data_IF_855791120661
#
_entry.id   IF_855791120661
#
_cell.length_a   1.000
_cell.length_b   1.000
_cell.length_c   1.000
_cell.angle_alpha   90.00
_cell.angle_beta   90.00
_cell.angle_gamma   90.00
#
_symmetry.space_group_name_H-M   'P 1'
#
loop_
_entity.id
_entity.type
_entity.pdbx_description
1 polymer ?
#
# COMPACT_ATOMS: atom_id res chain seq x y z
N UNK A 1 3.07 -23.49 -17.45
CA UNK A 1 3.89 -23.49 -16.60
C UNK A 1 5.65 -23.81 -16.91
N UNK A 2 6.27 -22.69 -16.75
CA UNK A 2 7.91 -22.31 -17.59
C UNK A 2 7.97 -23.77 -16.73
N UNK A 3 9.59 -24.28 -17.54
CA UNK A 3 10.11 -25.51 -17.34
C UNK A 3 11.23 -24.95 -16.00
N UNK A 4 11.70 -23.48 -15.33
CA UNK A 4 12.51 -22.78 -14.78
C UNK A 4 11.38 -23.00 -13.60
N UNK A 5 10.26 -22.80 -12.95
CA UNK A 5 9.45 -23.06 -12.26
C UNK A 5 9.57 -24.40 -11.61
N UNK A 6 9.11 -25.77 -12.41
CA UNK A 6 9.51 -26.99 -12.13
C UNK A 6 11.16 -27.07 -11.45
N UNK A 7 11.70 -26.73 -12.18
CA UNK A 7 12.87 -26.83 -11.63
C UNK A 7 13.48 -26.06 -10.11
N UNK A 8 12.84 -24.69 -10.11
CA UNK A 8 12.80 -23.84 -8.79
C UNK A 8 11.99 -24.96 -7.76
N UNK A 9 10.90 -25.13 -8.03
CA UNK A 9 10.21 -26.33 -6.69
C UNK A 9 10.94 -27.52 -6.82
N UNK A 10 11.73 -28.22 -7.39
CA UNK A 10 11.99 -29.39 -7.07
C UNK A 10 13.55 -29.38 -6.58
N UNK A 11 14.20 -27.64 -6.66
CA UNK A 11 15.48 -27.75 -5.94
C UNK A 11 15.15 -27.58 -4.20
N UNK A 12 13.54 -26.60 -4.23
CA UNK A 12 13.28 -26.41 -3.01
C UNK A 12 12.72 -27.84 -1.80
N UNK A 13 12.17 -28.32 -2.58
CA UNK A 13 12.11 -29.64 -1.92
C UNK A 13 13.19 -30.27 -1.77
N UNK A 14 13.93 -30.57 -2.05
CA UNK A 14 14.99 -31.51 -2.05
C UNK A 14 16.03 -30.80 -0.78
N UNK A 15 15.89 -29.22 -0.44
CA UNK A 15 16.27 -28.40 0.38
C UNK A 15 15.83 -28.48 1.64
N UNK A 16 14.53 -28.87 1.37
CA UNK A 16 13.69 -29.13 3.09
C UNK A 16 14.12 -30.50 3.37
N UNK A 17 14.56 -31.58 2.58
CA UNK A 17 15.10 -32.94 2.62
C UNK A 17 16.25 -32.87 3.73
N UNK A 18 16.97 -31.79 2.97
CA UNK A 18 18.70 -32.12 3.70
C UNK A 18 18.42 -31.32 4.77
N UNK A 19 19.47 -32.16 5.87
CA UNK A 19 19.24 -31.67 7.55
C UNK A 19 20.14 -31.01 8.39
N UNK A 20 21.22 -30.18 7.07
CA UNK A 20 22.15 -29.53 7.58
C UNK A 20 22.38 -28.26 7.49
N UNK A 21 22.56 -27.35 8.85
CA UNK A 21 22.71 -26.08 8.87
C UNK A 21 24.01 -25.22 8.30
N UNK A 22 23.69 -25.32 6.82
CA UNK A 22 24.96 -24.68 6.28
C UNK A 22 24.49 -23.28 5.68
N UNK A 23 24.88 -22.17 5.33
CA UNK A 23 24.87 -20.79 4.86
C UNK A 23 24.33 -21.58 3.26
N UNK A 24 23.00 -21.44 2.90
CA UNK A 24 22.32 -21.53 1.62
C UNK A 24 22.71 -20.51 1.13
N UNK A 25 23.88 -20.97 -0.36
CA UNK A 25 24.38 -19.99 -1.31
C UNK A 25 22.71 -20.87 -2.60
N UNK A 26 21.63 -20.13 -2.36
CA UNK A 26 20.86 -20.53 -3.02
C UNK A 26 21.12 -20.09 -4.82
N UNK A 27 21.19 -21.00 -5.63
CA UNK A 27 21.90 -20.92 -7.23
C UNK A 27 20.17 -20.48 -7.63
N UNK A 28 19.38 -19.50 -7.70
CA UNK A 28 18.71 -19.16 -8.16
C UNK A 28 18.87 -18.92 -9.79
N UNK A 29 18.64 -20.23 -10.81
CA UNK A 29 19.02 -20.17 -11.82
C UNK A 29 18.54 -18.72 -12.66
N UNK A 30 19.39 -18.52 -14.05
CA UNK A 30 19.25 -17.10 -14.65
C UNK A 30 17.76 -17.08 -14.99
N UNK A 31 16.97 -16.05 -14.39
CA UNK A 31 15.29 -15.71 -15.20
C UNK A 31 15.86 -14.91 -16.14
N UNK A 32 15.59 -15.23 -17.00
CA UNK A 32 15.13 -14.17 -18.19
C UNK A 32 14.19 -13.42 -18.16
N UNK A 33 13.85 -12.60 -17.12
CA UNK A 33 12.79 -11.19 -17.25
C UNK A 33 12.36 -10.74 -18.54
N UNK A 34 13.00 -10.64 -18.93
CA UNK A 34 12.76 -9.50 -20.44
C UNK A 34 11.92 -10.19 -21.12
N UNK A 35 11.68 -12.07 -20.83
CA UNK A 35 10.86 -12.44 -21.80
C UNK A 35 9.81 -12.93 -21.42
N UNK A 36 9.66 -12.47 -19.88
CA UNK A 36 7.99 -13.10 -19.12
C UNK A 36 7.12 -11.74 -19.86
N UNK A 37 5.93 -11.88 -19.57
CA UNK A 37 4.81 -10.99 -19.78
C UNK A 37 4.89 -10.23 -17.96
N UNK A 38 3.97 -9.12 -17.99
CA UNK A 38 4.20 -8.19 -16.53
C UNK A 38 3.03 -9.61 -15.67
N UNK A 39 2.29 -10.23 -15.85
CA UNK A 39 1.69 -10.73 -14.45
C UNK A 39 2.08 -12.10 -14.20
N UNK A 40 3.16 -12.75 -15.04
CA UNK A 40 4.49 -13.76 -14.61
C UNK A 40 5.51 -12.86 -13.78
N UNK A 41 5.71 -12.00 -14.52
CA UNK A 41 6.97 -10.72 -13.21
C UNK A 41 5.95 -10.75 -12.33
N UNK A 42 5.29 -10.23 -11.75
CA UNK A 42 4.25 -10.51 -10.28
C UNK A 42 4.22 -11.56 -9.65
N UNK A 43 3.73 -12.80 -10.40
CA UNK A 43 4.12 -13.83 -9.21
C UNK A 43 4.97 -15.01 -9.05
N UNK A 44 6.19 -13.85 -9.83
CA UNK A 44 7.83 -14.36 -9.69
C UNK A 44 8.23 -13.53 -8.45
N UNK A 45 7.33 -12.09 -8.23
CA UNK A 45 7.53 -11.37 -6.59
C UNK A 45 7.09 -12.32 -5.63
N UNK A 46 5.48 -12.66 -6.08
CA UNK A 46 5.07 -13.56 -5.27
C UNK A 46 5.41 -14.44 -4.68
N UNK A 47 6.23 -15.42 -5.47
CA UNK A 47 6.93 -16.81 -5.15
C UNK A 47 8.06 -16.07 -4.18
N UNK A 48 9.04 -14.67 -4.95
CA UNK A 48 9.73 -14.45 -4.07
C UNK A 48 9.88 -14.16 -2.54
N UNK A 49 8.62 -13.42 -2.02
CA UNK A 49 8.14 -13.21 -1.01
C UNK A 49 7.85 -14.29 0.12
N UNK A 50 7.44 -15.92 -0.70
CA UNK A 50 7.11 -16.78 0.06
C UNK A 50 8.69 -17.79 0.50
N UNK A 51 9.65 -17.34 -0.32
CA UNK A 51 11.13 -17.89 -0.12
C UNK A 51 12.07 -16.92 0.29
N UNK A 52 11.53 -15.70 1.14
CA UNK A 52 11.89 -14.74 1.62
C UNK A 52 13.28 -14.13 1.19
N UNK A 53 13.22 -13.95 -0.09
CA UNK A 53 13.98 -13.23 -0.90
C UNK A 53 14.31 -11.50 -1.39
N UNK A 54 14.38 -10.87 -0.72
CA UNK A 54 14.33 -9.42 -0.40
C UNK A 54 14.98 -8.38 -1.05
N UNK A 55 15.98 -8.94 -1.31
CA UNK A 55 17.26 -8.32 -2.46
C UNK A 55 16.42 -8.19 -4.00
N UNK A 56 16.12 -9.55 -4.57
CA UNK A 56 15.57 -9.97 -5.40
C UNK A 56 14.26 -9.37 -5.86
N UNK A 57 13.22 -9.10 -4.71
CA UNK A 57 12.07 -8.39 -4.70
C UNK A 57 12.13 -7.07 -5.20
N UNK A 58 13.50 -6.33 -4.47
CA UNK A 58 13.50 -4.80 -4.74
C UNK A 58 13.90 -4.74 -6.22
N UNK A 59 14.85 -5.89 -6.70
CA UNK A 59 15.66 -5.56 -8.39
C UNK A 59 14.27 -5.86 -9.02
N UNK A 60 13.61 -6.88 -8.87
CA UNK A 60 12.61 -6.89 -9.97
C UNK A 60 11.46 -5.74 -9.87
N UNK A 61 10.96 -4.96 -8.52
CA UNK A 61 10.35 -3.90 -8.88
C UNK A 61 10.66 -3.01 -9.75
N UNK A 62 12.18 -2.32 -9.18
CA UNK A 62 13.07 -1.69 -10.09
C UNK A 62 12.81 -1.86 -11.79
N UNK A 63 13.09 -3.09 -11.83
CA UNK A 63 13.39 -3.30 -13.16
C UNK A 63 11.95 -2.89 -14.15
N UNK A 64 10.79 -3.53 -13.10
CA UNK A 64 9.19 -3.31 -13.80
C UNK A 64 8.76 -1.62 -13.61
N UNK A 65 9.28 -0.78 -12.79
CA UNK A 65 9.34 0.75 -12.79
C UNK A 65 10.16 0.86 -14.40
N UNK A 66 11.11 0.75 -14.08
CA UNK A 66 11.98 1.27 -15.05
C UNK A 66 11.79 1.00 -16.73
N UNK A 67 11.70 -0.25 -17.10
CA UNK A 67 11.62 -0.61 -18.22
C UNK A 67 10.34 -1.27 -18.60
N UNK A 68 9.15 -1.41 -17.78
CA UNK A 68 8.00 -1.70 -17.85
C UNK A 68 6.84 -1.00 -17.40
N UNK A 69 7.11 0.48 -17.35
CA UNK A 69 6.17 1.58 -16.46
C UNK A 69 5.02 1.09 -17.46
N UNK A 70 4.69 1.84 -18.63
CA UNK A 70 4.04 1.76 -19.98
C UNK A 70 2.82 0.70 -19.61
N UNK A 71 3.75 -0.56 -19.71
CA UNK A 71 2.71 -1.71 -19.03
C UNK A 71 1.86 -1.04 -17.47
N UNK A 72 2.63 -1.17 -16.70
CA UNK A 72 1.96 -0.31 -15.37
C UNK A 72 1.23 0.52 -15.66
N UNK A 73 0.76 1.26 -16.53
CA UNK A 73 -0.06 2.40 -16.69
C UNK A 73 -1.33 1.70 -17.27
N UNK A 74 -0.90 0.57 -18.56
CA UNK A 74 -2.01 0.07 -19.07
C UNK A 74 -2.68 -1.41 -18.03
N UNK A 75 -2.13 -1.50 -16.93
CA UNK A 75 -2.62 -2.67 -16.06
C UNK A 75 -2.89 -1.98 -14.63
N UNK A 76 -3.04 -0.47 -14.84
CA UNK A 76 -2.94 0.22 -13.17
C UNK A 76 -3.52 -0.28 -12.18
N UNK A 77 -4.69 -0.94 -12.09
CA UNK A 77 -5.25 -1.57 -11.22
C UNK A 77 -4.92 -2.78 -10.68
N UNK A 78 -3.85 -3.71 -11.79
CA UNK A 78 -3.97 -4.70 -11.27
C UNK A 78 -2.45 -4.83 -10.55
N UNK A 79 -1.88 -3.78 -11.00
CA UNK A 79 -0.26 -3.25 -10.16
C UNK A 79 -0.48 -2.74 -8.97
N UNK A 80 -1.69 -2.13 -8.95
CA UNK A 80 -2.03 -1.28 -7.53
C UNK A 80 -2.15 -2.35 -6.76
N UNK A 81 -3.32 -2.96 -6.64
CA UNK A 81 -3.56 -4.38 -5.99
C UNK A 81 -2.79 -5.38 -5.51
N UNK A 82 -1.55 -5.91 -5.92
CA UNK A 82 -0.18 -6.77 -6.47
C UNK A 82 0.38 -5.54 -5.42
N UNK A 83 0.34 -4.63 -5.99
CA UNK A 83 1.57 -3.69 -4.78
C UNK A 83 1.18 -3.49 -2.91
N UNK A 84 -0.64 -3.32 -2.99
CA UNK A 84 -0.70 -3.34 -1.83
C UNK A 84 -1.28 -4.72 -0.70
N UNK A 85 -0.86 -5.86 -1.89
CA UNK A 85 -1.26 -6.84 -1.44
C UNK A 85 -0.23 -7.10 0.04
N UNK A 86 0.68 -6.56 0.34
CA UNK A 86 2.17 -6.72 0.99
C UNK A 86 2.83 -5.66 1.13
N UNK A 87 3.18 -5.27 2.49
CA UNK A 87 4.39 -4.32 2.38
C UNK A 87 5.50 -4.12 2.21
N UNK A 88 5.88 -5.40 1.82
CA UNK A 88 7.04 -5.80 1.16
C UNK A 88 7.16 -4.96 -0.25
N UNK A 89 6.24 -4.45 -1.06
CA UNK A 89 6.17 -4.32 -2.47
C UNK A 89 6.43 -2.76 -2.39
N UNK A 90 7.35 -1.84 -1.40
CA UNK A 90 7.41 -0.84 -0.99
C UNK A 90 7.41 0.41 -2.41
N UNK A 91 8.29 0.24 -3.13
CA UNK A 91 8.82 0.42 -4.45
C UNK A 91 7.50 0.60 -5.95
N UNK A 92 6.88 -0.81 -5.82
CA UNK A 92 5.95 -0.67 -6.68
C UNK A 92 4.60 0.46 -6.19
N UNK A 93 4.11 0.48 -4.49
CA UNK A 93 3.23 0.87 -3.86
C UNK A 93 3.48 2.87 -4.16
N UNK A 94 5.27 2.95 -3.79
CA UNK A 94 5.71 4.34 -4.20
C UNK A 94 5.05 4.87 -5.58
N UNK A 95 5.63 4.05 -6.36
CA UNK A 95 5.50 4.24 -8.23
C UNK A 95 4.09 4.46 -8.44
N UNK A 96 2.81 3.50 -8.01
CA UNK A 96 1.86 3.88 -7.70
C UNK A 96 1.20 4.53 -7.67
N UNK A 97 1.50 5.15 -5.87
CA UNK A 97 1.08 6.57 -5.61
C UNK A 97 1.41 7.60 -6.19
N UNK A 98 2.81 7.80 -6.89
CA UNK A 98 3.14 9.13 -7.90
C UNK A 98 2.49 9.08 -8.98
N UNK A 99 1.89 7.69 -9.14
CA UNK A 99 0.38 8.16 -10.59
C UNK A 99 -0.83 8.87 -10.49
N UNK A 100 -0.91 8.54 -9.11
CA UNK A 100 -1.85 9.07 -8.53
C UNK A 100 -2.25 10.25 -8.17
N UNK A 101 -0.97 10.62 -7.83
CA UNK A 101 -0.85 12.46 -7.32
C UNK A 101 -0.65 13.14 -8.64
N UNK A 102 -0.29 12.26 -9.75
CA UNK A 102 0.03 12.92 -11.12
C UNK A 102 -1.43 13.02 -11.84
N UNK A 103 -2.02 11.66 -11.83
CA UNK A 103 -3.57 12.19 -12.22
C UNK A 103 -4.34 11.80 -11.20
N UNK A 104 -5.16 12.86 -10.78
CA UNK A 104 -5.62 12.53 -9.49
C UNK A 104 -7.04 11.22 -10.13
N UNK A 105 -7.97 12.03 -11.33
CA UNK A 105 -8.97 11.30 -12.10
C UNK A 105 -8.57 9.62 -11.76
N UNK A 106 -7.79 8.75 -12.75
CA UNK A 106 -6.73 7.69 -12.10
C UNK A 106 -7.99 7.04 -11.41
N UNK A 107 -7.91 7.43 -9.75
CA UNK A 107 -8.44 6.82 -9.11
C UNK A 107 -9.59 7.68 -8.57
N UNK A 108 -10.03 8.97 -8.41
CA UNK A 108 -11.17 8.90 -7.91
C UNK A 108 -12.19 9.39 -8.76
N UNK A 109 -12.22 9.35 -9.96
CA UNK A 109 -13.06 9.70 -11.18
C UNK A 109 -13.66 8.19 -11.34
N UNK A 110 -12.45 7.17 -10.77
CA UNK A 110 -12.89 5.47 -11.48
C UNK A 110 -13.75 4.81 -10.31
N UNK A 111 -14.38 3.60 -11.05
CA UNK A 111 -15.00 2.47 -10.77
C UNK A 111 -14.38 2.13 -9.16
N UNK A 112 -13.47 1.82 -9.10
CA UNK A 112 -12.51 1.56 -8.30
C UNK A 112 -12.30 1.72 -7.02
N UNK A 113 -12.68 3.34 -7.23
CA UNK A 113 -12.72 4.51 -5.51
C UNK A 113 -13.44 3.22 -4.72
N UNK A 114 -14.63 3.02 -5.36
CA UNK A 114 -15.74 2.41 -4.49
C UNK A 114 -15.28 1.03 -3.75
N UNK A 115 -14.37 0.36 -4.14
CA UNK A 115 -13.61 -1.02 -3.60
C UNK A 115 -12.48 -0.68 -2.90
N UNK A 116 -11.45 0.53 -3.02
CA UNK A 116 -10.37 0.89 -2.34
C UNK A 116 -10.34 0.90 -1.29
N UNK A 117 -9.49 0.15 -0.63
CA UNK A 117 -9.11 -0.14 0.97
C UNK A 117 -8.07 0.92 1.67
N UNK A 118 -9.04 0.87 3.09
CA UNK A 118 -8.53 2.22 3.74
C UNK A 118 -6.89 2.51 3.89
N UNK A 119 -6.15 0.86 3.64
CA UNK A 119 -4.88 0.98 3.48
C UNK A 119 -3.72 2.08 2.43
N UNK A 120 -4.85 1.67 0.94
CA UNK A 120 -4.17 2.56 0.07
C UNK A 120 -4.52 4.04 0.18
N UNK A 121 -5.65 4.81 0.89
CA UNK A 121 -6.61 6.09 1.56
C UNK A 121 -5.10 6.64 2.10
N UNK A 122 -4.90 5.35 3.43
CA UNK A 122 -3.79 5.69 4.40
C UNK A 122 -2.35 6.48 3.77
N UNK A 123 -2.26 5.01 3.05
CA UNK A 123 -0.80 5.59 2.48
C UNK A 123 -0.37 6.66 0.95
N UNK A 124 -1.66 6.89 0.69
CA UNK A 124 -1.63 8.01 -0.12
C UNK A 124 -1.76 9.71 0.99
N UNK A 125 -1.99 9.30 1.80
CA UNK A 125 -2.27 10.51 3.10
C UNK A 125 -0.72 10.36 3.67
N UNK A 126 -0.41 9.41 4.49
CA UNK A 126 1.10 8.84 4.90
C UNK A 126 2.03 9.82 3.79
N UNK A 127 2.35 9.70 2.71
CA UNK A 127 2.89 10.71 1.96
C UNK A 127 2.94 11.72 2.59
N UNK A 128 3.99 12.30 3.80
CA UNK A 128 4.87 13.48 4.41
C UNK A 128 5.25 14.28 3.04
N UNK A 129 5.14 14.49 1.68
CA UNK A 129 5.35 15.46 0.97
C UNK A 129 4.27 16.65 0.95
N UNK A 130 4.11 17.28 1.88
CA UNK A 130 3.10 18.73 1.32
C UNK A 130 3.73 19.23 0.04
N UNK A 131 4.64 18.91 -0.62
CA UNK A 131 5.51 19.68 -1.62
C UNK A 131 5.10 18.78 -3.03
N UNK A 132 4.41 17.67 -3.00
CA UNK A 132 3.26 16.76 -4.22
C UNK A 132 2.31 16.99 -4.37
N UNK A 133 1.80 17.60 -3.66
CA UNK A 133 0.41 17.70 -3.70
C UNK A 133 -0.38 18.89 -3.76
N UNK A 134 -0.55 19.10 -5.05
CA UNK A 134 -1.19 20.50 -5.77
C UNK A 134 -2.58 21.07 -5.07
N UNK A 135 -2.55 21.61 -4.83
CA UNK A 135 -3.83 22.22 -4.88
C UNK A 135 -5.66 21.85 -5.21
N UNK A 136 -5.15 20.69 -6.30
CA UNK A 136 -5.84 20.05 -7.17
C UNK A 136 -6.35 18.72 -6.71
N UNK A 137 -5.05 17.88 -6.36
CA UNK A 137 -5.45 16.95 -5.88
C UNK A 137 -6.11 16.53 -4.70
N UNK A 138 -5.47 17.88 -3.72
CA UNK A 138 -6.91 17.86 -2.84
C UNK A 138 -7.86 18.48 -2.32
N UNK A 139 -7.91 19.02 -3.55
CA UNK A 139 -9.88 19.33 -3.70
C UNK A 139 -10.34 18.28 -4.31
N UNK A 140 -9.68 17.27 -5.23
CA UNK A 140 -10.41 16.04 -5.77
C UNK A 140 -10.11 15.05 -4.36
N UNK A 141 -9.33 14.83 -4.40
CA UNK A 141 -9.89 14.12 -2.67
C UNK A 141 -10.86 14.35 -1.42
N UNK A 142 -11.02 15.51 -0.58
CA UNK A 142 -11.66 16.20 -0.48
C UNK A 142 -13.21 16.15 -0.64
N UNK A 143 -13.39 16.52 -2.22
CA UNK A 143 -14.55 16.23 -2.64
C UNK A 143 -15.48 15.24 -3.11
N UNK A 144 -13.90 13.72 -3.58
CA UNK A 144 -14.23 12.51 -3.32
C UNK A 144 -14.47 11.64 -1.79
N UNK A 145 -14.30 12.10 -0.61
CA UNK A 145 -14.48 11.80 -0.42
C UNK A 145 -15.37 12.63 1.14
N UNK A 146 -15.87 14.05 1.09
CA UNK A 146 -16.91 14.73 1.44
C UNK A 146 -18.24 13.43 1.82
N UNK A 147 -18.50 13.00 0.83
CA UNK A 147 -19.93 11.74 0.87
C UNK A 147 -19.81 11.19 1.95
N UNK A 148 -18.58 10.35 1.85
CA UNK A 148 -18.50 9.37 2.99
C UNK A 148 -18.54 9.55 4.19
N UNK A 149 -18.31 11.57 4.35
CA UNK A 149 -17.65 11.65 6.05
C UNK A 149 -19.18 11.59 6.99
N UNK A 150 -20.13 11.85 6.49
CA UNK A 150 -21.20 11.67 7.80
C UNK A 150 -21.82 10.25 7.54
N UNK A 151 -21.70 9.13 7.41
CA UNK A 151 -21.71 8.21 7.41
C UNK A 151 -20.40 7.60 8.17
N UNK A 152 -19.09 7.90 8.88
CA UNK A 152 -18.67 7.80 9.64
C UNK A 152 -19.01 8.31 11.24
N UNK A 153 -19.71 7.21 11.67
CA UNK A 153 -20.20 7.21 13.46
C UNK A 153 -19.13 7.63 14.56
N UNK A 154 -18.73 8.84 14.29
CA UNK A 154 -17.19 9.00 15.39
C UNK A 154 -17.99 8.75 16.78
N UNK A 155 -18.76 9.33 16.68
CA UNK A 155 -19.36 8.38 18.05
C UNK A 155 -19.21 7.05 18.70
N UNK A 156 -19.14 6.60 18.05
CA UNK A 156 -19.01 4.75 18.24
C UNK A 156 -17.59 4.51 18.07
N UNK A 157 -16.56 5.54 17.95
CA UNK A 157 -15.05 4.88 18.14
C UNK A 157 -14.51 5.11 19.08
N UNK A 158 -13.65 4.18 19.69
CA UNK A 158 -13.14 4.82 21.26
C UNK A 158 -11.56 5.42 20.24
N UNK A 159 -11.18 6.13 21.46
CA UNK A 159 -10.00 7.22 21.11
C UNK A 159 -8.79 6.34 20.56
N UNK A 160 -8.77 5.27 20.73
CA UNK A 160 -7.59 4.47 20.01
C UNK A 160 -8.20 4.42 18.29
N UNK A 161 -9.24 3.57 18.32
CA UNK A 161 -9.68 3.57 17.33
C UNK A 161 -9.83 5.01 16.01
N UNK A 162 -10.17 6.24 16.65
CA UNK A 162 -10.04 7.48 16.22
C UNK A 162 -8.83 7.94 15.50
N UNK A 163 -7.79 7.59 16.74
CA UNK A 163 -6.14 7.81 16.73
C UNK A 163 -5.92 6.96 15.17
N UNK A 164 -6.17 5.56 15.24
CA UNK A 164 -5.60 5.10 14.23
C UNK A 164 -6.08 4.98 13.15
N UNK A 165 -7.30 4.86 12.64
CA UNK A 165 -8.26 5.27 11.41
C UNK A 165 -9.20 6.42 11.32
N UNK A 166 -9.06 7.60 11.84
CA UNK A 166 -9.70 8.86 11.55
C UNK A 166 -8.68 9.90 11.68
N UNK A 167 -7.58 10.04 12.42
CA UNK A 167 -6.43 11.19 12.22
C UNK A 167 -5.38 11.04 11.54
N UNK A 168 -5.51 9.91 10.68
CA UNK A 168 -4.32 10.25 9.72
C UNK A 168 -5.23 10.91 8.61
N UNK A 169 -6.40 10.93 8.72
CA UNK A 169 -7.20 12.03 7.55
C UNK A 169 -7.54 13.64 8.57
N UNK A 170 -6.86 13.54 9.65
CA UNK A 170 -7.03 14.86 10.12
C UNK A 170 -6.99 16.39 9.31
N UNK A 171 -6.08 16.32 8.45
CA UNK A 171 -5.59 17.54 7.71
C UNK A 171 -7.06 17.62 6.61
N UNK A 172 -7.57 16.61 6.10
CA UNK A 172 -8.30 16.63 4.78
C UNK A 172 -9.65 17.22 5.93
N UNK A 173 -10.19 16.67 6.98
CA UNK A 173 -11.13 16.97 8.41
C UNK A 173 -10.91 17.95 8.67
N UNK A 174 -9.91 18.73 9.23
CA UNK A 174 -10.18 20.33 9.76
C UNK A 174 -10.67 20.99 8.57
N UNK A 175 -11.04 21.09 7.78
CA UNK A 175 -11.16 22.00 6.32
C UNK A 175 -12.66 21.89 6.63
N UNK A 176 -13.66 20.76 7.13
CA UNK A 176 -14.69 20.57 7.32
C UNK A 176 -15.09 21.29 8.76
N UNK A 177 -16.14 22.18 8.79
CA UNK A 177 -16.81 22.82 10.15
C UNK A 177 -17.10 21.85 11.02
N UNK A 178 -16.69 21.55 12.30
CA UNK A 178 -16.47 20.43 13.10
C UNK A 178 -15.99 19.88 13.96
N UNK A 179 -14.22 19.60 12.84
CA UNK A 179 -12.96 18.71 13.83
C UNK A 179 -12.73 19.19 15.15
N UNK A 180 -13.35 21.15 15.28
CA UNK A 180 -13.11 21.66 16.73
C UNK A 180 -13.65 20.93 17.66
N UNK A 181 -14.55 20.45 17.40
CA UNK A 181 -15.66 19.16 18.55
C UNK A 181 -14.88 18.65 18.92
N UNK A 182 -13.93 17.95 17.87
CA UNK A 182 -13.30 16.73 18.14
C UNK A 182 -11.67 16.74 18.63
N UNK A 183 -11.58 17.78 18.55
CA UNK A 183 -10.54 18.25 19.31
C UNK A 183 -10.39 18.62 21.20
N UNK A 184 -11.87 19.35 21.09
CA UNK A 184 -12.80 19.38 22.18
C UNK A 184 -12.73 17.85 22.97
N UNK A 185 -12.98 16.76 22.46
CA UNK A 185 -13.26 15.89 23.14
C UNK A 185 -12.12 15.17 23.44
N UNK A 186 -10.94 15.41 22.97
CA UNK A 186 -9.68 14.93 23.79
C UNK A 186 -9.49 16.15 24.76
N UNK A 187 -9.47 16.68 24.95
CA UNK A 187 -9.25 17.78 26.38
C UNK A 187 -10.20 17.35 27.56
N UNK A 188 -11.21 17.10 26.96
CA UNK A 188 -12.29 16.75 28.42
C UNK A 188 -12.23 15.55 28.94
N UNK A 189 -11.31 14.25 28.64
CA UNK A 189 -10.81 13.55 29.46
C UNK A 189 -9.53 13.27 29.82
N UNK A 190 -9.59 14.02 30.93
CA UNK A 190 -8.56 14.56 32.19
C UNK A 190 -9.28 13.50 33.28
N UNK A 191 -8.79 12.61 33.80
CA UNK A 191 -9.46 11.72 35.23
C UNK A 191 -9.89 13.00 35.82
N UNK A 192 -11.29 13.27 35.68
CA UNK A 192 -11.93 13.30 36.97
C UNK A 192 -11.93 12.94 38.46
N UNK A 193 -11.23 13.88 39.36
CA UNK A 193 -10.83 13.62 40.75
C UNK A 193 -9.60 12.81 41.18
N UNK A 194 -8.51 13.30 41.37
CA UNK A 194 -8.15 13.75 42.81
C UNK A 194 -9.12 14.45 43.60
N UNK A 195 -9.68 13.60 44.44
CA UNK A 195 -10.15 14.05 45.74
C UNK A 195 -10.95 13.22 46.90
N UNK A 196 -10.49 12.96 47.87
CA UNK A 196 -10.88 12.44 49.32
C UNK A 196 -12.03 11.22 49.24
N UNK A 197 -11.27 9.53 49.53
CA UNK A 197 -11.41 10.05 51.00
C UNK A 197 -10.09 9.52 51.59
#
# INVERSE_FOLDING_TARGET
>A
MSKSWELLSQNYLNLLESAEGHDLIINVGIIEIENQDGVSILNLLTAADEIILPDFIEEVQKYLIENRSQWIQEQFYTVLDFAFSQTIYKSLQNFCLSLICSDPPLLFDSEYFYYTDINLLTALLQRDYPSEWNQELWNKFQKSLSPCIPYIRFSLMTPEQFREKVWPFKKLLSQERGMDELEMFKVTQKPMFGLSC
#
